data_IF_633893753865
#
_entry.id   IF_633893753865
#
_cell.length_a   1.000
_cell.length_b   1.000
_cell.length_c   1.000
_cell.angle_alpha   90.00
_cell.angle_beta   90.00
_cell.angle_gamma   90.00
#
_symmetry.space_group_name_H-M   'P 1'
#
loop_
_entity.id
_entity.type
_entity.pdbx_description
1 polymer ?
#
# COMPACT_ATOMS: atom_id res chain seq x y z
N UNK A 1 32.62 1.01 -5.88
CA UNK A 1 31.43 0.42 -6.47
C UNK A 1 31.09 -0.83 -5.63
N UNK A 2 29.79 -0.89 -5.14
CA UNK A 2 29.22 -1.67 -4.43
C UNK A 2 28.98 -2.93 -5.30
N UNK A 3 29.52 -4.49 -5.47
CA UNK A 3 28.92 -5.74 -5.52
C UNK A 3 27.43 -6.05 -5.57
N UNK A 4 26.86 -5.50 -5.97
CA UNK A 4 24.92 -6.05 -5.17
C UNK A 4 25.29 -7.47 -6.24
N UNK A 5 24.84 -8.24 -5.09
CA UNK A 5 24.80 -9.96 -5.70
C UNK A 5 23.94 -10.03 -6.08
N UNK A 6 23.91 -11.22 -7.16
CA UNK A 6 22.83 -11.26 -8.49
C UNK A 6 21.43 -11.47 -7.90
N UNK A 7 21.80 -12.39 -6.52
CA UNK A 7 20.00 -12.47 -5.74
C UNK A 7 19.25 -11.23 -5.39
N UNK A 8 20.33 -10.22 -4.92
CA UNK A 8 19.65 -8.96 -4.67
C UNK A 8 18.91 -8.60 -5.61
N UNK A 9 19.56 -7.98 -7.04
CA UNK A 9 18.60 -7.85 -8.13
C UNK A 9 17.74 -8.38 -8.75
N UNK A 10 17.73 -9.67 -8.60
CA UNK A 10 16.30 -10.39 -8.99
C UNK A 10 15.11 -10.33 -7.60
N UNK A 11 15.39 -10.20 -6.71
CA UNK A 11 14.57 -9.69 -5.35
C UNK A 11 14.32 -8.78 -5.64
N UNK A 12 14.56 -7.46 -6.50
CA UNK A 12 13.86 -6.30 -6.42
C UNK A 12 13.06 -5.67 -7.99
N UNK A 13 13.92 -6.90 -8.65
CA UNK A 13 13.23 -6.81 -9.96
C UNK A 13 11.54 -7.62 -9.87
N UNK A 14 11.98 -8.80 -9.08
CA UNK A 14 10.82 -9.20 -8.58
C UNK A 14 9.38 -8.42 -7.97
N UNK A 15 9.63 -8.01 -6.54
CA UNK A 15 9.12 -6.75 -6.10
C UNK A 15 8.60 -5.93 -7.24
N UNK A 16 9.71 -5.22 -7.57
CA UNK A 16 8.86 -4.29 -9.06
C UNK A 16 7.98 -4.79 -9.80
N UNK A 17 8.08 -6.09 -10.22
CA UNK A 17 6.94 -7.23 -11.18
C UNK A 17 5.85 -7.07 -10.40
N UNK A 18 6.05 -7.32 -9.28
CA UNK A 18 4.69 -7.09 -8.36
C UNK A 18 3.22 -6.01 -8.39
N UNK A 19 4.36 -4.77 -7.88
CA UNK A 19 3.95 -4.02 -8.11
C UNK A 19 3.86 -3.24 -9.12
N UNK A 20 3.92 -3.52 -10.47
CA UNK A 20 3.40 -2.88 -11.42
C UNK A 20 2.74 -4.12 -11.62
N UNK A 21 2.69 -5.11 -11.39
CA UNK A 21 1.38 -5.88 -12.15
C UNK A 21 0.31 -5.52 -10.84
N UNK A 22 0.11 -5.66 -9.76
CA UNK A 22 -0.79 -4.70 -8.89
C UNK A 22 -1.53 -3.35 -9.34
N UNK A 23 -0.96 -2.63 -9.86
CA UNK A 23 -0.88 -0.93 -10.47
C UNK A 23 -1.88 -1.41 -11.84
N UNK A 24 -1.37 -1.79 -12.42
CA UNK A 24 -2.12 -2.33 -13.93
C UNK A 24 -3.15 -3.67 -13.81
N UNK A 25 -3.42 -4.07 -12.93
CA UNK A 25 -5.23 -5.16 -12.17
C UNK A 25 -6.14 -4.05 -11.69
N UNK A 26 -5.29 -3.05 -11.26
CA UNK A 26 -6.20 -2.03 -10.63
C UNK A 26 -6.56 -0.77 -10.86
N UNK A 27 -5.53 -0.36 -12.35
CA UNK A 27 -6.26 0.50 -13.37
C UNK A 27 -7.14 -0.01 -14.20
N UNK A 28 -6.65 -0.92 -14.74
CA UNK A 28 -7.80 -1.58 -15.98
C UNK A 28 -9.16 -2.11 -15.66
N UNK A 29 -8.94 -2.77 -14.05
CA UNK A 29 -9.85 -3.01 -13.39
C UNK A 29 -11.22 -1.22 -13.14
N UNK A 30 -10.65 -0.43 -12.79
CA UNK A 30 -10.88 0.72 -12.13
C UNK A 30 -11.56 1.21 -13.42
N UNK A 31 -10.93 1.43 -14.35
CA UNK A 31 -11.30 2.29 -16.11
C UNK A 31 -12.84 0.89 -16.62
N UNK A 32 -13.11 -0.21 -16.66
CA UNK A 32 -14.23 -1.10 -17.13
C UNK A 32 -15.36 -1.23 -16.29
N UNK A 33 -15.06 -1.09 -14.82
CA UNK A 33 -15.83 -1.92 -14.06
C UNK A 33 -17.02 -0.46 -13.35
N UNK A 34 -18.14 -1.03 -13.05
CA UNK A 34 -19.41 -0.30 -12.45
C UNK A 34 -18.95 0.13 -11.72
N UNK A 35 -19.55 1.50 -11.12
CA UNK A 35 -19.17 1.19 -9.28
C UNK A 35 -20.08 0.52 -8.94
N UNK A 36 -18.98 0.19 -7.16
CA UNK A 36 -20.04 -0.82 -6.52
C UNK A 36 -21.00 0.61 -5.62
N UNK A 37 -22.17 -0.10 -4.47
CA UNK A 37 -22.84 0.60 -3.89
C UNK A 37 -22.21 1.69 -2.99
N UNK A 38 -20.82 1.40 -2.24
CA UNK A 38 -20.18 1.80 -1.55
C UNK A 38 -19.36 3.23 -2.35
N UNK A 39 -18.80 2.92 -3.09
CA UNK A 39 -17.96 3.88 -3.71
C UNK A 39 -19.65 4.72 -4.61
N UNK A 40 -20.28 4.58 -4.99
CA UNK A 40 -21.92 5.61 -5.13
C UNK A 40 -22.27 6.25 -4.04
N UNK A 41 -22.18 5.55 -3.51
CA UNK A 41 -22.08 6.31 -1.52
C UNK A 41 -21.02 7.37 -1.50
N UNK A 42 -19.70 6.77 -1.64
CA UNK A 42 -18.94 8.21 -1.79
C UNK A 42 -18.68 9.56 -2.77
N UNK A 43 -19.04 8.95 -3.21
CA UNK A 43 -19.53 9.68 -5.30
C UNK A 43 -20.61 11.07 -4.20
N UNK A 44 -21.58 10.44 -4.03
CA UNK A 44 -23.16 11.04 -3.37
C UNK A 44 -22.40 12.37 -2.53
N UNK A 45 -21.69 11.50 -1.71
CA UNK A 45 -21.43 12.12 -0.01
C UNK A 45 -20.60 13.75 -0.41
N UNK A 46 -19.85 12.97 -1.55
CA UNK A 46 -18.97 14.29 -1.75
C UNK A 46 -19.39 15.32 -3.01
N UNK A 47 -20.68 15.43 -3.66
CA UNK A 47 -20.68 16.29 -4.72
C UNK A 47 -21.68 17.60 -4.05
N UNK A 48 -22.08 17.53 -2.96
CA UNK A 48 -22.66 18.87 -2.48
C UNK A 48 -21.53 19.72 -1.38
N UNK A 49 -20.45 19.61 -1.67
CA UNK A 49 -19.18 20.64 -0.87
C UNK A 49 -19.02 19.95 0.29
N UNK A 50 -18.66 20.83 0.88
CA UNK A 50 -17.13 20.08 2.17
C UNK A 50 -18.58 20.33 3.61
N UNK A 51 -19.19 21.38 3.68
CA UNK A 51 -19.82 21.80 4.54
C UNK A 51 -21.21 20.37 5.05
N UNK A 52 -22.35 20.43 3.55
CA UNK A 52 -22.92 19.37 3.66
C UNK A 52 -22.54 17.82 4.03
N UNK A 53 -21.37 17.57 3.20
CA UNK A 53 -20.44 16.43 3.54
C UNK A 53 -20.52 15.93 5.06
N UNK A 54 -19.90 17.07 5.81
CA UNK A 54 -19.51 17.07 7.24
C UNK A 54 -20.96 16.70 7.98
N UNK A 55 -22.17 17.41 7.69
CA UNK A 55 -23.23 17.18 8.04
C UNK A 55 -23.59 15.17 7.86
N UNK A 56 -23.53 15.13 6.65
CA UNK A 56 -24.22 13.52 6.30
C UNK A 56 -23.18 12.84 6.93
N UNK A 57 -21.52 13.21 7.02
CA UNK A 57 -20.52 12.43 7.64
C UNK A 57 -20.78 12.01 9.20
N UNK A 58 -21.21 13.19 9.97
CA UNK A 58 -21.41 13.20 11.19
C UNK A 58 -22.82 12.53 11.79
N UNK A 59 -24.12 12.79 10.69
CA UNK A 59 -24.91 11.47 10.79
C UNK A 59 -24.82 10.19 10.75
N UNK A 60 -24.05 10.00 9.73
CA UNK A 60 -23.72 8.54 9.81
C UNK A 60 -22.49 7.70 10.29
N UNK A 61 -21.56 8.68 11.25
CA UNK A 61 -20.56 8.37 12.05
C UNK A 61 -19.15 7.63 11.23
N UNK A 62 -19.47 8.41 9.95
CA UNK A 62 -17.76 8.20 9.07
C UNK A 62 -16.61 9.28 9.39
N UNK A 63 -15.51 8.72 9.32
CA UNK A 63 -14.42 9.29 9.53
C UNK A 63 -14.10 10.63 8.02
N UNK A 64 -14.12 11.42 8.58
CA UNK A 64 -14.26 12.85 7.43
C UNK A 64 -12.97 12.68 6.82
N UNK A 65 -12.07 12.32 6.92
CA UNK A 65 -10.35 12.71 6.20
C UNK A 65 -10.49 11.68 4.69
N UNK A 66 -11.30 10.83 4.60
CA UNK A 66 -11.13 10.25 2.97
C UNK A 66 -11.96 10.61 2.27
N UNK A 67 -13.04 11.29 2.74
CA UNK A 67 -14.19 12.27 1.65
C UNK A 67 -13.79 13.58 1.57
N UNK A 68 -12.82 14.47 2.63
CA UNK A 68 -12.41 15.85 2.10
C UNK A 68 -10.81 15.16 0.77
N UNK A 69 -10.32 14.45 1.42
CA UNK A 69 -9.46 13.88 0.19
C UNK A 69 -10.23 13.77 -0.94
N UNK A 70 -11.07 12.73 -1.30
CA UNK A 70 -11.79 12.41 -2.52
C UNK A 70 -12.19 13.93 -3.12
N UNK A 71 -13.17 14.66 -2.23
CA UNK A 71 -13.58 15.78 -2.54
C UNK A 71 -12.27 16.78 -3.08
N UNK A 72 -11.40 17.64 -2.33
CA UNK A 72 -10.44 17.78 -2.57
C UNK A 72 -9.44 17.41 -4.63
N UNK A 73 -9.82 15.91 -4.20
CA UNK A 73 -9.08 15.34 -5.44
C UNK A 73 -9.82 15.42 -6.47
N UNK A 74 -11.33 15.34 -6.28
CA UNK A 74 -12.50 15.61 -7.61
C UNK A 74 -12.04 17.16 -8.57
N UNK A 75 -11.82 17.94 -7.13
CA UNK A 75 -11.97 19.36 -7.63
C UNK A 75 -10.53 19.55 -8.74
N UNK A 76 -9.39 18.77 -8.61
CA UNK A 76 -8.10 19.02 -9.92
C UNK A 76 -8.45 17.86 -10.75
N UNK A 77 -8.80 16.48 -10.74
CA UNK A 77 -8.69 15.45 -11.65
C UNK A 77 -10.39 15.17 -12.37
N UNK A 78 -11.43 15.81 -11.52
CA UNK A 78 -12.81 15.61 -12.30
C UNK A 78 -13.10 14.40 -11.77
N UNK A 79 -14.51 14.04 -12.51
CA UNK A 79 -15.18 12.68 -11.77
C UNK A 79 -15.31 11.58 -12.75
N UNK A 80 -14.27 11.20 -13.48
CA UNK A 80 -14.01 10.30 -14.24
C UNK A 80 -14.10 8.79 -13.00
N UNK A 81 -14.39 7.85 -13.89
CA UNK A 81 -13.94 6.18 -13.04
C UNK A 81 -12.78 6.21 -12.25
N UNK A 82 -11.61 6.04 -13.43
CA UNK A 82 -10.44 6.34 -12.94
C UNK A 82 -10.04 7.49 -11.84
N UNK A 83 -10.40 8.83 -12.07
CA UNK A 83 -9.94 9.81 -11.04
C UNK A 83 -10.68 9.46 -9.36
N UNK A 84 -12.04 8.76 -9.75
CA UNK A 84 -12.40 8.07 -8.35
C UNK A 84 -12.01 7.36 -7.59
N UNK A 85 -11.19 6.74 -8.44
CA UNK A 85 -10.48 5.34 -7.79
C UNK A 85 -9.65 5.67 -7.16
N UNK A 86 -8.83 6.68 -7.82
CA UNK A 86 -7.24 6.76 -7.86
C UNK A 86 -6.40 6.82 -6.59
N UNK A 87 -7.11 7.17 -5.23
CA UNK A 87 -7.22 7.91 -4.27
C UNK A 87 -6.99 5.72 -3.69
N UNK A 88 -7.64 5.19 -4.03
CA UNK A 88 -7.56 4.08 -3.15
C UNK A 88 -6.66 2.94 -4.11
N UNK A 89 -6.60 3.10 -5.73
CA UNK A 89 -5.34 2.78 -6.07
C UNK A 89 -4.22 2.94 -5.42
N UNK A 90 -3.94 4.34 -5.22
CA UNK A 90 -2.59 4.54 -4.86
C UNK A 90 -2.06 3.96 -3.84
N UNK A 91 -2.93 3.89 -3.16
CA UNK A 91 -2.97 3.67 -1.41
C UNK A 91 -2.84 1.70 -1.46
N UNK A 92 -3.22 1.49 -2.34
CA UNK A 92 -3.23 -0.22 -2.93
C UNK A 92 -1.74 -0.49 -3.31
N UNK A 93 -1.34 0.12 -3.90
CA UNK A 93 -0.08 0.24 -4.84
C UNK A 93 1.26 0.28 -3.96
N UNK A 94 0.48 1.43 -3.17
CA UNK A 94 1.94 1.77 -1.57
C UNK A 94 1.81 0.76 -0.88
N UNK A 95 0.65 0.03 -0.51
CA UNK A 95 0.89 -0.88 0.60
C UNK A 95 1.55 -1.97 -0.22
N UNK A 96 1.30 -2.57 -1.25
CA UNK A 96 1.91 -3.72 -1.80
C UNK A 96 3.27 -3.40 -1.99
N UNK A 97 3.95 -2.08 -2.06
CA UNK A 97 5.33 -1.94 -2.21
C UNK A 97 5.28 -2.27 -0.46
N UNK A 98 5.13 -1.30 0.23
CA UNK A 98 5.79 -1.52 1.96
C UNK A 98 5.89 -2.80 2.18
N UNK A 99 4.56 -3.75 2.19
CA UNK A 99 4.37 -5.03 2.91
C UNK A 99 6.24 -5.71 2.41
N UNK A 100 6.28 -5.64 1.38
CA UNK A 100 7.40 -6.12 1.12
C UNK A 100 8.65 -6.70 2.16
N UNK A 101 9.02 -8.04 2.95
CA UNK A 101 9.80 -7.84 4.10
C UNK A 101 10.72 -7.45 4.22
N UNK A 102 11.47 -6.53 4.88
CA UNK A 102 12.36 -5.87 5.26
C UNK A 102 13.03 -7.11 5.79
N UNK A 103 13.97 -7.77 5.61
CA UNK A 103 14.35 -9.29 6.19
C UNK A 103 15.37 -8.88 7.21
N UNK A 104 14.46 -8.22 8.69
CA UNK A 104 14.92 -8.08 10.09
C UNK A 104 16.27 -9.44 10.44
N UNK A 105 17.42 -8.77 10.16
CA UNK A 105 18.18 -9.68 10.26
C UNK A 105 18.00 -10.99 11.53
N UNK A 106 17.84 -12.20 11.05
CA UNK A 106 17.91 -12.79 12.32
C UNK A 106 19.08 -12.54 13.24
N UNK A 107 18.38 -13.29 14.26
CA UNK A 107 19.31 -13.25 15.85
C UNK A 107 20.12 -13.68 15.73
N UNK A 108 21.57 -13.92 15.92
CA UNK A 108 22.18 -14.60 15.73
C UNK A 108 22.40 -15.36 16.96
N UNK A 109 22.43 -17.10 16.93
CA UNK A 109 22.77 -17.43 18.24
C UNK A 109 24.08 -17.14 18.73
N UNK A 110 23.94 -16.88 19.84
CA UNK A 110 24.96 -16.76 20.69
C UNK A 110 25.75 -17.77 20.39
N UNK A 111 26.72 -18.12 20.55
CA UNK A 111 27.79 -18.91 20.57
C UNK A 111 28.04 -20.14 21.09
N UNK A 112 27.81 -21.58 21.13
CA UNK A 112 28.57 -22.23 21.57
C UNK A 112 30.33 -22.69 21.93
N UNK A 113 30.45 -22.01 23.12
CA UNK A 113 31.94 -21.77 23.09
C UNK A 113 32.24 -23.40 23.19
N UNK A 114 33.27 -23.73 22.17
CA UNK A 114 33.48 -25.10 22.12
C UNK A 114 35.17 -24.79 21.93
N UNK A 115 36.36 -24.30 23.15
CA UNK A 115 37.66 -24.46 23.75
C UNK A 115 37.16 -25.70 24.90
N UNK A 116 37.56 -26.33 24.24
CA UNK A 116 38.97 -26.77 24.12
C UNK A 116 40.44 -26.81 25.51
N UNK A 117 40.05 -27.79 26.25
CA UNK A 117 40.71 -28.16 27.06
C UNK A 117 40.60 -29.94 27.32
N UNK A 118 41.40 -30.50 26.61
CA UNK A 118 42.54 -30.64 26.44
C UNK A 118 43.10 -30.70 27.89
N UNK A 119 42.82 -31.26 28.56
CA UNK A 119 43.84 -31.82 29.64
C UNK A 119 44.19 -33.21 29.68
N UNK A 120 45.42 -33.59 28.85
CA UNK A 120 45.89 -34.63 28.66
C UNK A 120 46.99 -34.48 29.89
N UNK A 121 47.02 -35.56 30.95
CA UNK A 121 48.71 -36.06 31.38
C UNK A 121 48.40 -36.33 32.82
N UNK A 122 48.30 -37.98 32.49
CA UNK A 122 48.78 -38.39 33.99
C UNK A 122 47.54 -38.52 35.39
#
# INVERSE_FOLDING_TARGET
MTSSSPRKFWLIAAACAVVLLAAAMRILGAGHLPFWSDEAWNIWVTRDGAALMLERLAANHHPPAYFLALQGWQVVAGDGKLALRFLSIAAGVLTTAIIYPRRRGRLRPRGRDRRGADVRRI
#
